data_IF_370708831998
#
_entry.id   IF_370708831998
#
_cell.length_a   1.000
_cell.length_b   1.000
_cell.length_c   1.000
_cell.angle_alpha   90.00
_cell.angle_beta   90.00
_cell.angle_gamma   90.00
#
_symmetry.space_group_name_H-M   'P 1'
#
loop_
_entity.id
_entity.type
_entity.pdbx_description
1 polymer ?
#
# COMPACT_ATOMS: atom_id res chain seq x y z
N UNK A 1 33.13 13.24 16.68
CA UNK A 1 32.13 13.56 18.08
C UNK A 1 31.25 13.70 17.49
N UNK A 2 29.90 12.71 17.34
CA UNK A 2 28.53 12.68 16.90
C UNK A 2 27.47 13.35 17.99
N UNK A 3 27.23 13.99 17.55
CA UNK A 3 26.46 15.20 18.20
C UNK A 3 24.92 14.82 18.43
N UNK A 4 24.42 13.61 18.89
CA UNK A 4 23.09 13.32 18.82
C UNK A 4 22.57 14.72 19.81
N UNK A 5 21.24 14.99 19.21
CA UNK A 5 20.56 15.84 20.04
C UNK A 5 18.94 15.73 19.99
N UNK A 6 18.39 15.63 21.13
CA UNK A 6 17.17 15.17 22.12
C UNK A 6 16.35 16.36 22.24
N UNK A 7 15.45 16.11 21.51
CA UNK A 7 14.13 17.09 21.79
C UNK A 7 13.11 16.03 22.72
N UNK A 8 12.96 16.91 24.06
CA UNK A 8 11.54 16.22 24.96
C UNK A 8 10.67 16.85 24.93
N UNK A 9 9.59 16.48 25.42
CA UNK A 9 8.09 16.46 25.57
C UNK A 9 7.77 17.13 26.69
N UNK A 10 6.70 17.90 27.38
CA UNK A 10 6.00 18.36 28.26
C UNK A 10 6.49 17.69 29.47
N UNK A 11 6.81 16.23 29.34
CA UNK A 11 6.65 15.06 30.03
C UNK A 11 8.31 15.16 31.19
N UNK A 12 9.35 15.70 30.23
CA UNK A 12 10.89 15.22 30.12
C UNK A 12 11.51 13.94 29.64
N UNK A 13 10.50 13.31 28.77
CA UNK A 13 11.18 12.47 27.98
C UNK A 13 11.27 12.72 26.17
N UNK A 14 12.35 12.16 25.78
CA UNK A 14 12.77 12.47 24.88
C UNK A 14 11.89 12.06 23.60
N UNK A 15 11.10 12.84 22.92
CA UNK A 15 10.16 12.41 21.71
C UNK A 15 10.88 12.54 20.54
N UNK A 16 12.27 13.32 19.90
CA UNK A 16 12.30 13.21 19.02
C UNK A 16 14.21 13.36 19.33
N UNK A 17 14.65 12.83 17.99
CA UNK A 17 16.19 12.80 18.04
C UNK A 17 16.74 13.29 16.94
N UNK A 18 17.49 14.11 16.67
CA UNK A 18 18.17 14.52 15.72
C UNK A 18 19.53 14.20 15.42
N UNK A 19 20.10 13.47 14.19
CA UNK A 19 20.95 12.88 14.51
C UNK A 19 21.59 13.25 12.59
N UNK A 20 23.16 13.30 12.12
CA UNK A 20 23.90 12.96 11.60
C UNK A 20 23.11 12.06 10.43
N UNK A 21 22.75 12.56 9.15
CA UNK A 21 22.27 11.51 8.24
C UNK A 21 23.17 10.35 7.75
N UNK A 22 24.62 10.31 7.93
CA UNK A 22 25.15 9.36 7.54
C UNK A 22 25.03 8.35 8.80
N UNK A 23 24.63 8.54 9.63
CA UNK A 23 24.48 7.69 11.35
C UNK A 23 23.11 7.09 11.12
N UNK A 24 21.83 7.99 11.04
CA UNK A 24 20.68 7.76 9.90
C UNK A 24 20.75 6.59 9.20
N UNK A 25 21.27 6.86 8.16
CA UNK A 25 21.46 5.68 7.41
C UNK A 25 22.15 4.16 7.25
N UNK A 26 23.31 4.75 8.79
CA UNK A 26 23.64 3.63 9.52
C UNK A 26 22.88 2.59 10.14
N UNK A 27 21.94 3.55 10.79
CA UNK A 27 21.02 2.49 11.28
C UNK A 27 20.05 1.95 11.06
N UNK A 28 19.91 2.35 9.99
CA UNK A 28 19.04 1.93 8.55
C UNK A 28 19.75 0.25 8.30
N UNK A 29 20.92 0.47 7.85
CA UNK A 29 21.59 -0.72 6.79
C UNK A 29 21.59 -1.35 8.25
N UNK A 30 22.35 -1.58 9.28
CA UNK A 30 22.58 -2.58 10.25
C UNK A 30 21.52 -3.03 11.61
N UNK A 31 20.22 -2.64 11.22
CA UNK A 31 19.52 -2.82 11.92
C UNK A 31 18.61 -4.34 11.91
N UNK A 32 19.38 -5.21 11.49
CA UNK A 32 18.65 -6.95 11.84
C UNK A 32 19.06 -7.50 12.91
N UNK A 33 19.07 -6.66 14.41
CA UNK A 33 19.69 -7.21 15.19
C UNK A 33 19.28 -6.30 16.75
N UNK A 34 18.06 -6.59 16.80
CA UNK A 34 17.15 -5.97 18.42
C UNK A 34 15.62 -5.80 17.92
N UNK A 35 15.26 -6.73 18.88
CA UNK A 35 13.60 -6.79 18.96
C UNK A 35 12.85 -5.63 18.78
N UNK A 36 12.11 -5.09 17.73
CA UNK A 36 11.16 -4.51 17.65
C UNK A 36 10.21 -4.83 16.86
N UNK A 37 9.07 -5.48 16.80
CA UNK A 37 8.31 -5.89 15.78
C UNK A 37 8.28 -5.12 14.86
N UNK A 38 8.69 -6.03 13.32
CA UNK A 38 8.85 -5.13 11.93
C UNK A 38 7.35 -4.05 12.35
N UNK A 39 8.09 -2.96 11.90
CA UNK A 39 7.07 -1.68 11.93
C UNK A 39 6.16 -2.13 10.72
N UNK A 40 4.64 -3.02 10.73
CA UNK A 40 4.14 -3.47 10.22
C UNK A 40 3.05 -1.61 9.52
N UNK A 41 2.66 -1.25 8.40
CA UNK A 41 2.58 -1.02 7.66
C UNK A 41 1.29 0.17 8.30
N UNK A 42 1.00 1.02 8.84
CA UNK A 42 -0.46 1.81 9.72
C UNK A 42 -1.62 1.47 9.22
N UNK A 43 -1.69 0.86 8.07
CA UNK A 43 -2.87 0.04 7.25
C UNK A 43 -3.34 -1.46 7.29
N UNK A 44 -1.88 -1.96 7.80
CA UNK A 44 -1.71 -3.68 8.45
C UNK A 44 -2.68 -3.85 9.43
N UNK A 45 -3.22 -4.85 9.88
CA UNK A 45 -3.23 -5.57 11.11
C UNK A 45 -1.99 -6.39 11.25
N UNK A 46 -2.10 -6.50 12.87
CA UNK A 46 -0.80 -7.77 13.00
C UNK A 46 -0.48 -8.59 12.43
N UNK A 47 -1.56 -9.23 11.84
CA UNK A 47 -1.21 -10.54 10.61
C UNK A 47 -0.70 -10.56 9.53
N UNK A 48 -0.88 -8.84 8.74
CA UNK A 48 -0.69 -8.07 8.04
C UNK A 48 -1.36 -9.30 6.68
N UNK A 49 -2.68 -9.12 7.44
CA UNK A 49 -3.75 -10.15 6.18
C UNK A 49 -5.18 -8.96 5.76
N UNK A 50 -5.02 -8.07 6.47
CA UNK A 50 -5.96 -6.95 6.00
C UNK A 50 -5.32 -5.64 5.88
N UNK A 51 -5.64 -5.01 4.91
CA UNK A 51 -5.61 -3.50 5.17
C UNK A 51 -6.38 -2.63 5.09
N UNK A 52 -6.97 -1.31 5.64
CA UNK A 52 -7.79 -0.90 5.67
C UNK A 52 -7.97 0.30 4.97
N UNK A 53 -9.01 0.41 4.63
CA UNK A 53 -9.19 1.32 3.49
C UNK A 53 -9.85 2.56 4.05
N UNK A 54 -8.57 3.57 3.80
CA UNK A 54 -8.49 4.95 4.29
C UNK A 54 -10.10 5.74 4.25
N UNK A 55 -10.48 5.41 2.84
CA UNK A 55 -11.82 6.10 2.42
C UNK A 55 -13.20 5.39 2.19
N UNK A 56 -12.76 3.65 2.21
CA UNK A 56 -14.09 2.82 2.28
C UNK A 56 -14.98 2.60 3.28
N UNK A 57 -15.17 3.80 4.22
CA UNK A 57 -15.86 4.13 5.51
C UNK A 57 -15.25 3.12 6.92
N UNK A 58 -15.57 3.24 7.62
CA UNK A 58 -15.65 2.87 9.26
C UNK A 58 -14.74 1.64 9.39
N UNK A 59 -15.97 0.71 8.92
CA UNK A 59 -15.62 -0.91 9.05
C UNK A 59 -14.74 -1.16 7.42
N UNK A 60 -14.24 -0.79 6.48
CA UNK A 60 -13.95 -0.98 5.51
C UNK A 60 -12.74 -1.64 5.24
N UNK A 61 -12.35 -2.76 5.13
CA UNK A 61 -11.07 -3.18 4.86
C UNK A 61 -10.60 -4.50 3.70
N UNK A 62 -9.43 -4.67 3.20
CA UNK A 62 -9.17 -5.05 2.27
C UNK A 62 -8.09 -6.58 2.41
N UNK A 63 -9.21 -7.47 2.96
CA UNK A 63 -8.04 -8.88 3.29
C UNK A 63 -7.19 -9.39 1.61
N UNK A 64 -6.36 -9.54 2.10
CA UNK A 64 -5.24 -9.60 1.04
C UNK A 64 -5.28 -11.29 0.36
N UNK A 65 -5.44 -12.24 1.49
CA UNK A 65 -5.72 -13.72 0.85
C UNK A 65 -7.24 -13.69 -0.03
N UNK A 66 -8.19 -12.87 -0.30
CA UNK A 66 -9.50 -13.02 -0.97
C UNK A 66 -8.82 -12.12 -2.70
N UNK A 67 -8.08 -10.72 -1.97
CA UNK A 67 -7.60 -10.49 -3.43
C UNK A 67 -6.94 -11.41 -3.93
N UNK A 68 -5.86 -11.68 -3.31
CA UNK A 68 -4.87 -13.25 -4.06
C UNK A 68 -5.52 -13.83 -4.68
N UNK A 69 -6.45 -14.70 -4.18
CA UNK A 69 -7.54 -15.68 -4.80
C UNK A 69 -8.09 -14.96 -5.78
N UNK A 70 -8.86 -13.80 -6.09
CA UNK A 70 -9.69 -13.20 -7.07
C UNK A 70 -8.21 -13.15 -8.66
N UNK A 71 -7.28 -12.50 -7.91
CA UNK A 71 -6.45 -12.38 -9.10
C UNK A 71 -5.89 -13.89 -9.73
N UNK A 72 -5.63 -14.94 -8.66
CA UNK A 72 -5.27 -16.60 -9.28
C UNK A 72 -6.32 -16.61 -9.97
N UNK A 73 -7.62 -16.45 -9.83
CA UNK A 73 -9.03 -17.02 -9.96
C UNK A 73 -9.33 -16.48 -11.81
N UNK A 74 -8.40 -15.30 -12.10
CA UNK A 74 -8.77 -14.39 -13.40
C UNK A 74 -7.35 -14.09 -13.83
N UNK A 75 -6.51 -15.10 -13.56
CA UNK A 75 -5.03 -15.02 -14.00
C UNK A 75 -4.19 -14.04 -14.48
N UNK A 76 -4.64 -12.98 -13.27
CA UNK A 76 -4.11 -11.66 -13.58
C UNK A 76 -2.59 -11.98 -12.53
N UNK A 77 -1.33 -11.49 -13.16
CA UNK A 77 -0.26 -11.65 -12.64
C UNK A 77 0.04 -10.15 -12.03
N UNK A 78 -0.22 -9.32 -12.69
CA UNK A 78 -0.04 -7.67 -12.59
C UNK A 78 -0.60 -7.09 -12.67
N UNK A 79 -1.38 -5.87 -11.87
CA UNK A 79 -2.13 -4.82 -11.80
C UNK A 79 -1.67 -3.10 -12.04
N UNK A 80 -2.12 -2.69 -12.77
CA UNK A 80 -2.20 -1.35 -13.00
C UNK A 80 -3.05 -0.54 -11.41
N UNK A 81 -1.14 0.21 -11.43
CA UNK A 81 -1.82 0.94 -10.20
C UNK A 81 -2.35 2.05 -11.18
N UNK A 82 -3.74 2.78 -11.29
CA UNK A 82 -4.40 3.51 -11.49
C UNK A 82 -4.12 5.02 -10.39
N UNK A 83 -3.50 6.11 -10.78
CA UNK A 83 -3.42 6.88 -9.86
C UNK A 83 -4.73 8.31 -10.31
N UNK A 84 -5.76 8.14 -11.85
CA UNK A 84 -6.62 8.93 -11.67
C UNK A 84 -7.55 8.76 -10.70
N UNK A 85 -8.06 9.69 -9.61
CA UNK A 85 -9.49 9.60 -9.24
C UNK A 85 -10.59 10.06 -10.45
N UNK A 86 -11.50 8.74 -10.71
CA UNK A 86 -12.64 9.48 -10.88
C UNK A 86 -13.84 8.51 -10.65
N UNK A 87 -14.90 8.43 -10.99
CA UNK A 87 -16.09 7.86 -10.68
C UNK A 87 -16.13 6.33 -11.31
N UNK A 88 -16.56 5.33 -10.63
CA UNK A 88 -16.15 3.77 -10.98
C UNK A 88 -16.63 3.60 -12.41
N UNK A 89 -18.08 4.51 -12.37
CA UNK A 89 -18.33 3.83 -14.24
C UNK A 89 -18.08 4.91 -15.37
N UNK A 90 -16.69 5.90 -15.47
CA UNK A 90 -16.01 6.33 -15.94
C UNK A 90 -14.38 5.91 -16.25
N UNK A 91 -14.45 4.56 -15.71
CA UNK A 91 -13.46 4.00 -15.90
C UNK A 91 -13.50 3.13 -17.26
N UNK A 92 -12.76 3.14 -18.49
CA UNK A 92 -12.22 2.70 -19.74
C UNK A 92 -12.92 1.04 -19.49
N UNK A 93 -13.75 0.32 -20.31
CA UNK A 93 -14.01 -0.99 -19.96
C UNK A 93 -12.40 -1.69 -19.78
N UNK A 94 -11.22 -1.26 -20.71
CA UNK A 94 -10.00 -2.01 -21.17
C UNK A 94 -9.15 -1.94 -19.71
N UNK A 95 -9.62 -0.61 -18.58
CA UNK A 95 -9.15 -0.08 -17.17
C UNK A 95 -9.92 -0.91 -16.51
N UNK A 96 -10.95 -2.03 -15.71
CA UNK A 96 -11.89 -2.47 -15.39
C UNK A 96 -11.30 -3.49 -14.69
N UNK A 97 -10.19 -3.94 -15.43
CA UNK A 97 -9.53 -4.89 -14.50
C UNK A 97 -8.12 -4.45 -13.98
N UNK A 98 -8.19 -2.93 -13.68
CA UNK A 98 -6.90 -2.57 -12.74
C UNK A 98 -7.21 -2.25 -11.11
N UNK A 99 -6.23 -2.08 -10.20
CA UNK A 99 -6.09 -2.38 -8.81
C UNK A 99 -7.27 -1.48 -7.95
N UNK A 100 -7.43 -0.08 -8.20
CA UNK A 100 -8.68 0.72 -7.73
C UNK A 100 -9.93 0.13 -8.36
N UNK A 101 -10.47 -0.04 -9.43
CA UNK A 101 -11.78 -0.67 -9.99
C UNK A 101 -11.92 -1.95 -9.47
N UNK A 102 -11.13 -2.99 -9.55
CA UNK A 102 -11.24 -3.92 -8.40
C UNK A 102 -11.62 -3.77 -7.03
N UNK A 103 -10.47 -3.07 -6.47
CA UNK A 103 -11.15 -2.87 -4.85
C UNK A 103 -12.37 -2.41 -5.08
N UNK A 104 -12.91 -1.36 -5.41
CA UNK A 104 -14.06 -0.62 -5.83
C UNK A 104 -15.56 -1.83 -5.97
N UNK A 105 -15.27 -2.35 -6.73
CA UNK A 105 -16.15 -3.44 -7.58
C UNK A 105 -16.54 -4.64 -6.69
N UNK A 106 -15.28 -5.57 -5.96
CA UNK A 106 -15.33 -6.47 -5.77
C UNK A 106 -14.87 -6.60 -4.12
N UNK A 107 -14.51 -5.62 -3.64
CA UNK A 107 -14.12 -5.73 -2.41
C UNK A 107 -14.47 -4.48 -0.90
N UNK A 108 -15.62 -3.53 -1.77
CA UNK A 108 -15.99 -2.50 -0.66
C UNK A 108 -17.69 -3.06 -0.73
N UNK A 109 -18.09 -3.58 0.76
CA UNK A 109 -19.60 -3.61 0.94
C UNK A 109 -20.32 -2.54 1.11
N UNK A 110 -19.94 -1.16 1.27
CA UNK A 110 -20.56 0.10 1.28
C UNK A 110 -20.51 0.84 0.03
N UNK A 111 -21.66 0.66 -0.91
CA UNK A 111 -21.76 1.30 -1.99
C UNK A 111 -21.81 2.87 -1.95
N UNK A 112 -21.88 3.61 -0.95
CA UNK A 112 -21.47 4.81 -0.79
C UNK A 112 -20.05 5.61 -1.24
N UNK A 113 -19.11 4.41 -0.55
CA UNK A 113 -18.08 4.80 -1.28
C UNK A 113 -17.26 4.33 -2.54
N UNK A 114 -18.20 4.01 -3.36
CA UNK A 114 -18.20 3.20 -4.15
C UNK A 114 -17.33 4.32 -5.70
N UNK A 115 -17.21 5.35 -5.25
CA UNK A 115 -16.95 6.41 -6.62
C UNK A 115 -15.78 7.13 -5.35
N UNK A 116 -14.97 6.96 -4.36
CA UNK A 116 -14.21 7.04 -4.24
C UNK A 116 -12.62 6.41 -4.13
N UNK A 117 -11.78 6.82 -4.54
CA UNK A 117 -10.37 6.80 -4.55
C UNK A 117 -9.89 5.07 -3.26
N UNK A 118 -9.90 4.01 -3.60
CA UNK A 118 -9.22 3.23 -2.89
C UNK A 118 -8.14 2.51 -2.81
N UNK A 119 -7.69 2.61 -4.34
CA UNK A 119 -5.96 2.33 -4.10
C UNK A 119 -5.20 3.32 -4.40
N UNK A 120 -4.97 3.79 -2.72
CA UNK A 120 -3.96 5.47 -2.50
C UNK A 120 -2.93 4.79 -2.93
N UNK A 121 -1.93 5.57 -2.12
CA UNK A 121 -0.15 5.60 -2.33
C UNK A 121 -0.22 4.37 -0.79
N UNK A 122 -0.78 5.04 -0.19
CA UNK A 122 -0.41 4.42 1.31
C UNK A 122 -1.46 2.87 1.14
N UNK A 123 -2.37 2.54 0.28
CA UNK A 123 -3.20 1.05 0.23
C UNK A 123 -1.86 0.39 -0.57
N UNK A 124 -1.13 1.09 -1.24
CA UNK A 124 -0.87 0.55 -2.28
C UNK A 124 0.57 -0.07 -1.50
N UNK A 125 1.41 1.08 -0.88
CA UNK A 125 2.45 0.67 0.16
C UNK A 125 2.35 -0.63 1.38
N UNK A 126 0.76 -0.64 1.85
CA UNK A 126 0.46 -1.64 2.59
C UNK A 126 0.48 -2.92 1.49
N UNK A 127 0.38 -3.11 0.50
CA UNK A 127 0.13 -4.34 -0.57
C UNK A 127 1.49 -4.44 -0.37
N UNK A 128 2.40 -3.86 -1.02
CA UNK A 128 4.04 -4.15 -1.10
C UNK A 128 4.63 -4.79 0.41
N UNK A 129 4.49 -3.91 2.10
CA UNK A 129 4.65 -4.46 2.80
C UNK A 129 3.83 -5.90 3.74
N UNK A 130 3.19 -6.38 3.16
CA UNK A 130 2.49 -8.14 3.38
C UNK A 130 3.55 -8.60 2.57
N UNK A 131 4.24 -8.40 1.47
CA UNK A 131 5.68 -9.08 0.81
C UNK A 131 4.85 -10.16 0.22
N UNK A 132 3.65 -9.73 -0.56
CA UNK A 132 2.88 -10.60 -1.80
C UNK A 132 3.07 -9.59 -2.60
N UNK A 133 3.22 -9.04 -2.66
CA UNK A 133 3.78 -7.51 -3.70
C UNK A 133 4.93 -6.78 -3.79
N UNK A 134 4.90 -6.80 -5.50
CA UNK A 134 6.32 -5.68 -5.59
C UNK A 134 6.07 -4.76 -6.39
N UNK A 135 6.44 -3.39 -6.61
CA UNK A 135 6.43 -2.98 -7.63
C UNK A 135 7.03 -2.93 -8.55
N UNK A 136 6.30 -3.01 -10.02
CA UNK A 136 7.17 -2.95 -11.12
C UNK A 136 6.62 -2.10 -12.43
N UNK A 137 7.11 -1.62 -13.24
CA UNK A 137 6.51 -0.82 -14.52
C UNK A 137 6.35 -1.96 -15.92
N UNK A 138 5.27 -1.85 -16.16
CA UNK A 138 4.57 -2.92 -17.27
C UNK A 138 3.64 -1.93 -18.18
N UNK A 139 4.05 -2.30 -19.30
CA UNK A 139 3.22 -2.18 -20.95
C UNK A 139 2.05 -2.91 -20.70
N UNK A 140 0.62 -2.24 -20.35
CA UNK A 140 -0.66 -2.77 -21.12
C UNK A 140 -0.72 -2.59 -22.70
N UNK A 141 -0.82 -3.81 -23.48
CA UNK A 141 -1.43 -3.44 -25.09
C UNK A 141 -2.56 -3.31 -24.91
N UNK A 142 -3.25 -1.79 -25.57
CA UNK A 142 -4.83 -1.90 -25.77
C UNK A 142 -5.14 -0.98 -24.46
N UNK A 143 -4.57 -0.97 -23.18
CA UNK A 143 -5.06 -0.52 -22.10
C UNK A 143 -4.39 1.08 -22.03
N UNK A 144 -3.58 1.46 -22.29
CA UNK A 144 -2.26 2.56 -21.64
C UNK A 144 -0.88 2.27 -22.94
N UNK A 145 -1.35 3.62 -23.33
CA UNK A 145 -0.37 3.76 -24.42
C UNK A 145 1.17 3.84 -24.11
N UNK A 146 1.76 3.77 -22.81
CA UNK A 146 2.53 3.97 -22.36
C UNK A 146 2.75 2.87 -21.36
N UNK A 147 4.08 2.43 -20.78
CA UNK A 147 4.48 1.58 -19.51
C UNK A 147 4.28 2.45 -18.52
N UNK A 148 3.45 1.54 -17.35
CA UNK A 148 2.66 2.35 -16.03
C UNK A 148 2.97 1.36 -14.88
N UNK A 149 2.94 2.15 -13.73
CA UNK A 149 3.26 1.66 -12.32
C UNK A 149 2.34 0.61 -12.33
N UNK A 150 2.79 -0.75 -12.20
CA UNK A 150 1.98 -1.51 -11.81
C UNK A 150 2.59 -1.98 -10.03
N UNK A 151 2.07 -3.18 -9.54
CA UNK A 151 2.20 -4.26 -8.49
C UNK A 151 1.93 -5.43 -9.39
N UNK A 152 2.97 -6.97 -8.67
CA UNK A 152 3.30 -7.75 -9.22
C UNK A 152 2.94 -8.75 -8.12
N UNK A 153 2.03 -9.54 -7.61
CA UNK A 153 2.16 -10.39 -7.50
C UNK A 153 3.26 -11.66 -7.10
N UNK A 154 3.69 -11.75 -5.82
CA UNK A 154 5.20 -12.77 -5.58
C UNK A 154 4.51 -13.76 -4.95
N UNK A 155 4.64 -14.91 -5.63
CA UNK A 155 4.53 -16.13 -4.91
C UNK A 155 5.80 -16.55 -4.16
#
# INVERSE_FOLDING_TARGET
>A
MSSVQFIHGDNGEAVFAVLPIEMYRSLLAGGAGSEASASSHPLLNEDQTMIKLPYGGHDAYLHIPDLLKYLKDNGIKHLAINQRAQILDNFPPEQAMTLDPIIRREFLGDLRYRNTMQATTEVVDALVASGHFRRVKKRYEGVFGRSVNALEVVE
#
